data_IF_425071477900
#
_entry.id   IF_425071477900
#
_cell.length_a   1.000
_cell.length_b   1.000
_cell.length_c   1.000
_cell.angle_alpha   90.00
_cell.angle_beta   90.00
_cell.angle_gamma   90.00
#
_symmetry.space_group_name_H-M   'P 1'
#
loop_
_entity.id
_entity.type
_entity.pdbx_description
1 polymer ?
#
# COMPACT_ATOMS: atom_id res chain seq x y z
N UNK A 1 2.13 16.84 6.70
CA UNK A 1 1.56 16.08 6.50
C UNK A 1 1.10 15.92 8.11
N UNK A 2 -0.49 15.39 7.33
CA UNK A 2 -1.31 14.53 8.92
C UNK A 2 -1.66 13.11 8.34
N UNK A 3 -1.95 12.44 9.35
CA UNK A 3 -2.79 10.97 8.95
C UNK A 3 -3.04 10.28 10.03
N UNK A 4 -3.76 9.17 10.19
CA UNK A 4 -4.43 8.17 10.95
C UNK A 4 -3.39 7.10 11.27
N UNK A 5 -3.40 7.28 12.68
CA UNK A 5 -2.13 6.12 13.35
C UNK A 5 -2.59 5.42 14.13
N UNK A 6 -3.12 4.31 14.14
CA UNK A 6 -3.06 3.09 14.55
C UNK A 6 -2.49 2.37 15.81
N UNK A 7 -2.62 2.49 16.63
CA UNK A 7 -1.19 1.46 17.53
C UNK A 7 -2.18 0.09 17.98
N UNK A 8 -1.16 -0.48 18.03
CA UNK A 8 -1.40 -2.52 18.38
C UNK A 8 -1.53 -2.09 19.84
N UNK A 9 -2.99 -3.32 20.57
CA UNK A 9 -2.62 -2.93 22.18
C UNK A 9 -1.13 -3.78 22.46
N UNK A 10 -0.83 -3.30 23.72
CA UNK A 10 -0.01 -3.52 24.24
C UNK A 10 1.24 -2.83 24.07
N UNK A 11 2.80 -2.93 24.47
CA UNK A 11 4.02 -1.83 24.71
C UNK A 11 4.54 -1.80 23.53
N UNK A 12 4.86 -2.67 22.49
CA UNK A 12 5.76 -2.93 21.21
C UNK A 12 7.32 -3.39 21.68
N UNK A 13 8.21 -2.62 21.22
CA UNK A 13 8.07 -2.03 19.64
C UNK A 13 7.11 -3.23 18.35
N UNK A 14 6.44 -2.34 17.61
CA UNK A 14 5.65 -3.53 16.74
C UNK A 14 5.82 -3.48 15.04
N UNK A 15 6.41 -4.05 14.88
CA UNK A 15 6.25 -4.30 12.95
C UNK A 15 5.41 -3.20 12.31
N UNK A 16 5.85 -2.15 11.44
CA UNK A 16 5.15 -0.79 10.94
C UNK A 16 4.52 -1.20 9.67
N UNK A 17 3.37 -0.90 9.17
CA UNK A 17 3.01 -0.99 7.78
C UNK A 17 2.30 0.60 7.21
N UNK A 18 2.65 0.81 6.45
CA UNK A 18 2.02 2.08 5.83
C UNK A 18 1.11 1.71 5.22
N UNK A 19 -0.25 2.57 5.25
CA UNK A 19 -1.72 2.01 4.20
C UNK A 19 -1.63 3.17 3.38
N UNK A 20 -1.77 2.98 2.19
CA UNK A 20 -1.52 4.33 1.27
C UNK A 20 -2.92 4.32 0.55
N UNK A 21 -3.79 5.44 0.55
CA UNK A 21 -5.11 5.78 0.12
C UNK A 21 -5.55 5.40 -1.39
N UNK A 22 -6.60 4.96 -2.05
CA UNK A 22 -6.75 5.21 -3.74
C UNK A 22 -6.75 6.91 -3.89
N UNK A 23 -7.13 7.28 -5.04
CA UNK A 23 -6.92 8.41 -5.54
C UNK A 23 -7.82 9.63 -5.08
N UNK A 24 -8.43 9.08 -3.87
CA UNK A 24 -9.56 9.69 -2.85
C UNK A 24 -9.17 10.62 -1.68
N UNK A 25 -8.17 10.14 -1.43
CA UNK A 25 -7.85 10.58 -0.16
C UNK A 25 -7.97 9.48 1.41
N UNK A 26 -7.84 10.18 2.07
CA UNK A 26 -7.90 9.27 3.53
C UNK A 26 -9.42 9.28 3.88
N UNK A 27 -10.20 8.40 3.23
CA UNK A 27 -11.51 8.12 3.30
C UNK A 27 -11.32 7.30 4.53
N UNK A 28 -13.26 6.58 4.71
CA UNK A 28 -13.26 5.92 6.05
C UNK A 28 -12.91 4.42 5.83
N UNK A 29 -13.05 4.05 4.40
CA UNK A 29 -12.37 2.73 4.07
C UNK A 29 -10.80 2.54 4.38
N UNK A 30 -10.27 3.78 3.84
CA UNK A 30 -8.62 2.97 4.55
C UNK A 30 -8.42 3.51 5.86
N UNK A 31 -9.10 4.13 6.20
CA UNK A 31 -8.97 4.06 8.39
C UNK A 31 -9.66 2.87 8.47
N UNK A 32 -10.17 1.84 7.68
CA UNK A 32 -10.92 1.17 8.41
C UNK A 32 -9.65 -0.40 8.23
N UNK A 33 -8.98 0.07 6.76
CA UNK A 33 -8.11 -0.91 6.37
C UNK A 33 -6.39 -0.67 7.78
N UNK A 34 -6.81 0.48 8.03
CA UNK A 34 -5.54 0.84 9.40
C UNK A 34 -5.72 0.07 10.61
N UNK A 35 -7.23 0.32 10.67
CA UNK A 35 -7.22 -0.05 11.93
C UNK A 35 -7.48 -1.79 12.35
N UNK A 36 -7.69 -2.39 10.71
CA UNK A 36 -7.83 -3.60 10.76
C UNK A 36 -6.43 -4.34 10.94
N UNK A 37 -5.20 -3.61 10.70
CA UNK A 37 -3.74 -3.90 10.81
C UNK A 37 -3.20 -3.62 12.03
N UNK A 38 -4.04 -2.91 13.01
CA UNK A 38 -3.58 -2.50 14.47
C UNK A 38 -4.32 -3.66 15.28
N UNK A 39 -5.08 -4.50 14.82
CA UNK A 39 -5.88 -5.62 15.50
C UNK A 39 -5.13 -6.81 14.68
N UNK A 40 -4.34 -6.94 13.91
CA UNK A 40 -3.57 -7.98 13.21
C UNK A 40 -2.13 -7.62 14.07
N UNK A 41 -2.14 -6.78 14.78
CA UNK A 41 -0.48 -6.33 15.90
C UNK A 41 0.42 -5.19 14.88
N UNK A 42 0.07 -4.57 13.94
CA UNK A 42 0.75 -4.02 13.24
C UNK A 42 0.68 -2.29 13.44
N UNK A 43 1.91 -1.58 13.84
CA UNK A 43 1.54 0.07 13.96
C UNK A 43 1.47 0.32 12.76
N UNK A 44 0.10 0.65 12.68
CA UNK A 44 -0.58 1.11 11.19
C UNK A 44 -0.48 2.91 10.94
N UNK A 45 -0.15 3.69 10.10
CA UNK A 45 -0.51 4.85 9.89
C UNK A 45 -0.92 4.88 7.84
N UNK A 46 -2.10 5.86 8.42
CA UNK A 46 -3.25 5.91 6.81
C UNK A 46 -2.91 7.91 6.80
N UNK A 47 -1.57 8.47 5.93
CA UNK A 47 -1.08 9.26 5.80
C UNK A 47 -2.02 10.15 5.03
N UNK A 48 -2.61 11.33 5.28
CA UNK A 48 -3.19 12.10 4.97
C UNK A 48 -2.69 13.42 3.31
N UNK A 49 -3.50 12.52 1.94
CA UNK A 49 -2.50 13.30 1.14
C UNK A 49 -3.64 14.28 0.43
N UNK A 50 -4.42 14.50 0.67
CA UNK A 50 -5.26 15.70 0.64
C UNK A 50 -5.14 16.98 1.86
N UNK A 51 -4.41 16.45 3.26
CA UNK A 51 -4.02 17.25 3.87
C UNK A 51 -3.93 18.73 3.58
N UNK A 52 -3.40 19.28 2.57
CA UNK A 52 -2.52 20.73 1.94
C UNK A 52 -4.07 21.18 1.23
N UNK A 53 -5.05 20.31 0.93
CA UNK A 53 -6.22 20.58 0.19
C UNK A 53 -7.34 20.54 1.69
N UNK A 54 -6.92 20.67 2.83
CA UNK A 54 -8.06 20.29 3.64
C UNK A 54 -8.38 18.88 4.26
N UNK A 55 -7.69 18.09 4.05
CA UNK A 55 -7.93 16.74 3.96
C UNK A 55 -9.53 16.38 3.10
N UNK A 56 -9.60 14.75 3.29
CA UNK A 56 -10.78 14.28 2.68
C UNK A 56 -12.07 15.09 2.78
N UNK A 57 -12.97 15.15 1.82
CA UNK A 57 -13.95 16.06 1.64
C UNK A 57 -15.53 15.57 2.36
N UNK A 58 -15.34 14.35 2.70
CA UNK A 58 -16.21 13.75 3.14
C UNK A 58 -17.55 12.81 1.88
N UNK A 59 -16.94 13.23 0.19
CA UNK A 59 -17.15 12.25 -0.44
C UNK A 59 -15.96 11.83 -1.82
N UNK A 60 -16.15 10.70 -1.89
CA UNK A 60 -14.88 10.27 -2.91
C UNK A 60 -14.77 10.69 -4.46
N UNK A 61 -15.93 11.75 -4.95
CA UNK A 61 -15.73 12.41 -6.13
C UNK A 61 -15.37 13.34 -6.21
N UNK A 62 -15.44 14.81 -5.21
CA UNK A 62 -14.85 15.81 -4.54
C UNK A 62 -13.23 15.49 -3.88
N UNK A 63 -12.92 14.23 -3.07
CA UNK A 63 -11.60 13.36 -3.07
C UNK A 63 -10.92 13.76 -4.34
N UNK A 64 -11.10 12.58 -5.19
CA UNK A 64 -10.86 12.62 -6.41
C UNK A 64 -10.63 13.88 -7.46
N UNK A 65 -11.12 14.89 -7.43
CA UNK A 65 -10.94 16.33 -7.87
C UNK A 65 -10.08 17.23 -7.18
N UNK A 66 -9.92 16.52 -5.98
CA UNK A 66 -8.64 17.30 -5.47
C UNK A 66 -7.30 16.64 -5.10
N UNK A 67 -7.17 15.20 -5.28
CA UNK A 67 -6.63 14.88 -5.33
C UNK A 67 -5.45 14.95 -7.04
N UNK A 68 -6.48 15.22 -8.08
CA UNK A 68 -5.95 15.39 -9.20
C UNK A 68 -5.30 16.85 -9.23
N UNK A 69 -5.62 17.97 -8.56
CA UNK A 69 -5.22 19.37 -8.64
C UNK A 69 -4.00 19.73 -7.71
N UNK A 70 -3.76 18.34 -6.83
CA UNK A 70 -2.22 18.51 -6.02
C UNK A 70 -1.17 18.48 -6.81
N UNK A 71 -0.18 18.88 -6.48
CA UNK A 71 1.53 18.97 -6.65
C UNK A 71 1.70 17.43 -6.83
N UNK A 72 1.38 16.55 -7.64
CA UNK A 72 2.04 15.11 -7.60
C UNK A 72 3.03 14.47 -7.01
N UNK A 73 4.61 15.57 -7.58
CA UNK A 73 5.67 15.24 -6.81
C UNK A 73 5.72 16.00 -5.51
N UNK A 74 5.07 16.27 -5.28
CA UNK A 74 5.65 16.84 -3.71
C UNK A 74 4.39 15.71 -3.09
N UNK A 75 3.24 15.43 -3.32
CA UNK A 75 1.85 14.15 -2.85
C UNK A 75 3.16 12.83 -2.39
N UNK A 76 4.29 12.41 -3.53
CA UNK A 76 4.54 11.20 -3.65
C UNK A 76 5.90 11.59 -2.63
N UNK A 77 6.45 12.75 -2.46
CA UNK A 77 7.66 12.88 -1.66
C UNK A 77 7.27 12.86 0.16
N UNK A 78 5.65 13.24 0.14
CA UNK A 78 4.80 13.28 1.30
C UNK A 78 4.80 11.98 1.78
N UNK A 79 4.21 11.01 1.22
CA UNK A 79 4.16 9.89 1.29
C UNK A 79 5.69 9.09 1.31
N UNK A 80 6.41 9.38 0.99
CA UNK A 80 8.13 8.68 1.32
C UNK A 80 8.28 9.13 2.62
N UNK A 81 8.35 10.58 2.77
CA UNK A 81 8.32 11.07 4.25
C UNK A 81 7.85 10.11 5.02
N UNK A 82 6.31 9.99 5.18
CA UNK A 82 5.66 9.23 5.92
C UNK A 82 6.00 8.04 6.39
N UNK A 83 6.64 7.37 5.04
CA UNK A 83 6.79 5.82 5.26
C UNK A 83 8.51 6.23 6.54
N UNK A 84 9.29 6.78 6.29
CA UNK A 84 10.23 7.14 6.48
C UNK A 84 10.05 7.35 8.42
N UNK A 85 9.02 8.33 8.74
CA UNK A 85 8.57 8.76 10.19
C UNK A 85 7.94 7.90 10.51
N UNK A 86 7.10 6.89 9.96
CA UNK A 86 6.81 5.24 10.55
C UNK A 86 7.58 4.18 11.06
N UNK A 87 8.91 4.19 10.30
CA UNK A 87 9.79 3.54 10.56
C UNK A 87 10.63 3.84 11.46
N UNK A 88 10.82 5.63 11.91
CA UNK A 88 11.93 5.98 12.96
C UNK A 88 10.79 6.22 14.23
N UNK A 89 9.41 5.36 14.23
CA UNK A 89 8.17 6.11 15.04
C UNK A 89 9.19 5.29 16.56
N UNK A 90 9.04 5.99 17.66
CA UNK A 90 9.49 5.08 19.12
C UNK A 90 8.52 3.91 19.19
N UNK A 91 7.27 3.53 18.27
CA UNK A 91 7.12 2.31 18.58
C UNK A 91 7.10 1.34 17.73
N UNK A 92 7.81 2.10 16.89
CA UNK A 92 8.05 1.52 16.10
C UNK A 92 9.50 0.09 15.84
N UNK A 93 8.98 -1.00 15.54
CA UNK A 93 10.28 -1.89 15.52
C UNK A 93 11.76 -1.87 14.36
N UNK A 94 11.17 -1.01 13.78
CA UNK A 94 12.01 -0.66 12.61
C UNK A 94 11.66 -1.51 11.24
N UNK A 95 11.18 -2.40 11.17
CA UNK A 95 10.32 -3.10 10.11
C UNK A 95 9.25 -2.50 9.41
N UNK A 96 9.80 -1.91 8.34
CA UNK A 96 8.13 -1.36 7.32
C UNK A 96 7.83 -2.33 6.43
N UNK A 97 6.75 -2.35 6.00
CA UNK A 97 5.80 -2.43 5.34
C UNK A 97 5.15 -1.59 4.99
N UNK A 98 4.21 -1.83 3.71
CA UNK A 98 3.53 -0.97 2.95
C UNK A 98 2.38 -1.50 2.28
N UNK A 99 1.05 -1.35 2.20
CA UNK A 99 -0.04 -1.61 1.76
C UNK A 99 -0.56 -0.11 1.18
N UNK A 100 -1.10 -0.60 -0.17
CA UNK A 100 -1.92 0.71 -0.60
C UNK A 100 -2.36 -0.08 -1.89
N UNK A 101 -3.66 0.84 -2.33
CA UNK A 101 -5.05 0.41 -3.02
C UNK A 101 -5.20 1.31 -4.54
N UNK A 102 -4.95 0.79 -5.62
CA UNK A 102 -5.10 1.89 -6.75
C UNK A 102 -3.80 2.71 -6.84
N UNK A 103 -4.71 3.98 -6.92
CA UNK A 103 -3.20 4.97 -6.83
C UNK A 103 -1.97 4.27 -5.83
N UNK A 104 -2.65 4.41 -4.92
CA UNK A 104 -1.74 3.78 -3.43
C UNK A 104 -1.22 2.55 -3.79
N UNK A 105 -1.18 1.32 -4.45
CA UNK A 105 -0.96 0.43 -5.22
C UNK A 105 -0.01 0.70 -5.84
N UNK A 106 -0.03 1.99 -7.08
CA UNK A 106 1.40 2.53 -7.58
C UNK A 106 2.27 3.02 -7.10
N UNK A 107 2.19 3.38 -5.81
CA UNK A 107 2.83 4.36 -4.72
C UNK A 107 3.76 3.45 -3.76
N UNK A 108 3.33 1.84 -3.29
CA UNK A 108 4.02 0.99 -2.88
C UNK A 108 4.74 0.56 -3.69
N UNK A 109 4.56 0.48 -4.77
CA UNK A 109 5.80 -0.14 -6.37
C UNK A 109 6.76 1.32 -5.74
N UNK A 110 6.56 2.33 -6.24
CA UNK A 110 7.45 3.22 -6.18
C UNK A 110 8.62 3.67 -4.58
N UNK A 111 7.63 3.54 -3.67
CA UNK A 111 8.37 3.07 -2.29
C UNK A 111 9.45 2.06 -2.29
N UNK A 112 8.73 1.14 -3.08
CA UNK A 112 9.52 -0.12 -2.93
C UNK A 112 11.10 0.06 -4.24
N UNK A 113 10.39 0.94 -5.12
CA UNK A 113 11.80 1.00 -6.09
C UNK A 113 13.12 2.25 -4.98
N UNK A 114 12.59 3.52 -4.63
CA UNK A 114 12.89 4.34 -3.73
C UNK A 114 13.70 4.22 -2.44
N UNK A 115 13.14 3.32 -1.69
CA UNK A 115 13.07 3.36 -0.12
C UNK A 115 14.37 2.21 -0.42
N UNK A 116 14.63 1.30 -1.44
CA UNK A 116 15.34 0.07 -1.39
C UNK A 116 15.26 -1.05 -0.11
N UNK A 117 16.38 -1.29 0.65
CA UNK A 117 16.17 -1.90 2.01
C UNK A 117 15.58 -1.45 3.30
N UNK A 118 15.20 0.18 2.62
CA UNK A 118 14.20 0.53 4.11
C UNK A 118 12.83 -0.13 3.91
N UNK A 119 12.60 -0.57 2.83
CA UNK A 119 11.52 -1.09 3.00
C UNK A 119 11.67 -2.81 2.70
N UNK A 120 10.38 -3.10 4.00
CA UNK A 120 11.25 -4.91 3.83
C UNK A 120 10.30 -6.11 3.62
N UNK A 121 8.83 -5.14 3.19
CA UNK A 121 7.36 -6.11 2.56
C UNK A 121 6.69 -5.02 2.09
N UNK A 122 6.15 -5.10 0.36
CA UNK A 122 4.59 -4.38 -0.35
C UNK A 122 3.96 -5.31 -0.31
N UNK A 123 2.73 -4.22 -0.11
CA UNK A 123 1.68 -5.38 -1.63
C UNK A 123 1.04 -4.26 -1.93
N UNK A 124 1.26 -4.17 -3.34
CA UNK A 124 0.59 -3.08 -4.33
C UNK A 124 -1.02 -4.22 -4.89
N UNK A 125 -2.07 -3.62 -4.16
CA UNK A 125 -3.49 -4.03 -4.95
C UNK A 125 -3.51 -3.01 -6.11
N UNK A 126 -3.92 -3.49 -7.47
CA UNK A 126 -4.25 -2.91 -8.40
C UNK A 126 -3.40 -1.87 -8.96
N UNK A 127 -2.36 -1.67 -8.42
CA UNK A 127 -1.52 -0.44 -8.61
C UNK A 127 -0.83 -0.48 -9.85
N UNK A 128 -0.34 0.62 -10.67
CA UNK A 128 0.30 0.36 -11.83
C UNK A 128 1.90 0.32 -11.58
N UNK A 129 2.51 -0.64 -12.53
CA UNK A 129 3.94 -1.19 -12.46
C UNK A 129 4.92 0.03 -12.04
N UNK A 130 5.46 -0.07 -11.64
CA UNK A 130 7.02 1.19 -11.86
C UNK A 130 7.48 1.17 -13.05
N UNK A 131 8.57 2.47 -13.09
CA UNK A 131 9.46 2.37 -14.62
C UNK A 131 10.56 0.96 -14.47
N UNK A 132 10.52 0.24 -15.55
CA UNK A 132 11.21 -1.23 -15.88
C UNK A 132 12.48 -1.08 -15.00
N UNK A 133 13.28 0.39 -15.57
CA UNK A 133 14.46 0.23 -15.14
C UNK A 133 14.87 1.13 -13.23
N UNK A 134 13.49 1.39 -12.78
CA UNK A 134 13.87 1.31 -11.38
C UNK A 134 14.07 0.04 -10.37
N UNK A 135 13.15 -0.84 -11.45
CA UNK A 135 13.22 -2.30 -10.25
C UNK A 135 14.28 -3.05 -9.99
N UNK A 136 15.42 -2.81 -10.78
CA UNK A 136 16.96 -3.61 -9.78
C UNK A 136 17.13 -2.69 -8.24
N UNK A 137 16.50 -1.32 -7.83
CA UNK A 137 16.46 -0.94 -6.57
C UNK A 137 15.66 -1.16 -5.37
N UNK A 138 14.83 -2.25 -5.79
CA UNK A 138 13.76 -2.65 -5.29
C UNK A 138 14.32 -3.94 -4.36
N UNK A 139 14.22 -3.72 -2.84
CA UNK A 139 14.80 -4.60 -1.86
C UNK A 139 13.89 -5.57 -1.07
N UNK A 140 12.49 -4.94 -0.95
CA UNK A 140 11.05 -5.63 -0.15
C UNK A 140 10.89 -6.81 -1.34
N UNK A 141 10.66 -7.85 -0.21
CA UNK A 141 9.36 -9.05 -0.70
C UNK A 141 7.90 -8.30 -1.44
N UNK A 142 7.61 -8.44 -2.26
CA UNK A 142 6.53 -7.88 -2.68
C UNK A 142 5.58 -9.50 -3.27
N UNK A 143 4.13 -8.65 -2.86
CA UNK A 143 2.81 -9.63 -2.68
C UNK A 143 1.74 -8.18 -4.05
N UNK A 144 1.70 -8.85 -4.99
CA UNK A 144 1.08 -8.40 -6.20
C UNK A 144 -0.49 -8.65 -6.61
N UNK A 145 -1.26 -8.39 -5.73
CA UNK A 145 -2.65 -8.23 -5.68
C UNK A 145 -3.25 -7.43 -6.98
N UNK A 146 -3.67 -8.35 -8.12
CA UNK A 146 -4.24 -8.02 -9.43
C UNK A 146 -6.00 -8.15 -9.28
N UNK A 147 -6.58 -7.87 -9.81
CA UNK A 147 -7.58 -7.89 -10.47
C UNK A 147 -7.74 -8.55 -11.74
N UNK A 148 -8.38 -9.77 -12.30
CA UNK A 148 -8.44 -10.23 -12.95
C UNK A 148 -9.25 -9.25 -14.66
N UNK A 149 -10.24 -8.64 -14.04
CA UNK A 149 -10.83 -7.85 -15.25
C UNK A 149 -10.30 -6.24 -15.22
N UNK A 150 -8.54 -6.38 -14.63
CA UNK A 150 -8.42 -4.54 -14.92
C UNK A 150 -7.29 -4.57 -16.25
N UNK A 151 -7.69 -4.85 -17.51
CA UNK A 151 -6.90 -4.83 -18.22
C UNK A 151 -5.77 -3.49 -18.77
N UNK A 152 -6.27 -2.57 -17.94
CA UNK A 152 -4.84 -1.64 -18.06
C UNK A 152 -3.58 -1.76 -17.42
N UNK A 153 -3.95 -2.59 -16.04
CA UNK A 153 -2.82 -2.50 -14.83
C UNK A 153 -2.37 -3.62 -15.31
N UNK A 154 -2.70 -4.96 -15.90
CA UNK A 154 -2.61 -6.04 -16.09
C UNK A 154 -1.81 -6.00 -17.33
N UNK A 155 -1.79 -5.53 -18.30
CA UNK A 155 -1.47 -5.10 -19.74
C UNK A 155 0.26 -4.49 -18.99
N UNK A 156 0.61 -4.21 -18.14
CA UNK A 156 2.00 -3.89 -17.65
C UNK A 156 2.92 -5.10 -16.89
N UNK A 157 1.96 -5.70 -16.61
CA UNK A 157 2.67 -6.92 -15.42
C UNK A 157 3.38 -8.26 -16.21
N UNK A 158 3.61 -7.91 -17.53
CA UNK A 158 4.43 -9.08 -18.13
C UNK A 158 6.21 -8.78 -18.16
N UNK A 159 5.96 -7.14 -18.20
CA UNK A 159 7.23 -6.91 -18.16
C UNK A 159 7.36 -6.19 -16.81
N UNK A 160 6.53 -5.67 -15.98
CA UNK A 160 7.26 -5.70 -14.55
C UNK A 160 7.80 -7.15 -14.26
N UNK A 161 6.96 -7.99 -14.14
CA UNK A 161 7.54 -9.46 -13.36
C UNK A 161 8.63 -10.23 -14.27
N UNK A 162 8.82 -9.46 -15.61
CA UNK A 162 10.41 -9.70 -15.86
C UNK A 162 11.15 -9.24 -15.66
N UNK A 163 11.23 -7.86 -15.15
CA UNK A 163 12.38 -7.08 -14.33
C UNK A 163 12.37 -7.45 -13.15
N UNK A 164 11.39 -7.99 -12.28
CA UNK A 164 11.29 -8.48 -11.02
C UNK A 164 12.27 -9.62 -10.98
N UNK A 165 12.11 -10.61 -11.96
CA UNK A 165 12.98 -11.55 -12.33
C UNK A 165 14.23 -11.68 -12.24
N UNK A 166 14.84 -10.92 -13.40
CA UNK A 166 16.02 -10.26 -13.74
C UNK A 166 16.93 -9.94 -13.06
N UNK A 167 16.32 -8.90 -11.77
CA UNK A 167 16.40 -8.63 -10.40
C UNK A 167 16.74 -9.06 -9.14
N UNK A 168 16.18 -10.26 -9.54
CA UNK A 168 15.83 -11.25 -8.23
C UNK A 168 15.60 -10.91 -6.92
N UNK A 169 14.12 -10.24 -7.20
CA UNK A 169 13.41 -9.73 -6.02
C UNK A 169 12.65 -10.94 -5.82
N UNK A 170 12.12 -10.73 -4.67
CA UNK A 170 11.31 -12.12 -4.43
C UNK A 170 9.90 -11.08 -4.31
N UNK A 171 8.80 -11.67 -5.26
CA UNK A 171 7.79 -11.75 -5.49
C UNK A 171 6.65 -12.60 -5.24
N UNK A 172 5.40 -12.47 -5.25
CA UNK A 172 4.52 -13.16 -5.50
C UNK A 172 2.93 -12.31 -6.06
N UNK A 173 2.25 -13.07 -7.55
CA UNK A 173 1.61 -12.40 -7.80
C UNK A 173 0.00 -13.28 -8.14
N UNK A 174 -0.90 -12.37 -7.72
CA UNK A 174 -2.25 -13.30 -7.48
C UNK A 174 -3.25 -12.36 -8.54
N UNK A 175 -3.95 -13.11 -9.26
CA UNK A 175 -4.87 -12.65 -10.33
C UNK A 175 -6.66 -13.15 -9.19
N UNK A 176 -6.90 -12.32 -9.26
CA UNK A 176 -8.45 -12.95 -8.72
C UNK A 176 -9.75 -12.61 -9.70
N UNK A 177 -10.22 -13.72 -9.98
CA UNK A 177 -11.23 -14.12 -10.79
C UNK A 177 -12.49 -13.62 -10.85
N UNK A 178 -13.28 -13.08 -11.67
CA UNK A 178 -14.17 -11.92 -11.52
C UNK A 178 -14.38 -10.48 -11.12
N UNK A 179 -13.08 -10.41 -10.51
CA UNK A 179 -12.97 -9.24 -9.88
C UNK A 179 -12.54 -7.90 -10.79
N UNK A 180 -12.92 -6.87 -10.43
CA UNK A 180 -12.47 -5.73 -10.90
C UNK A 180 -11.67 -4.84 -10.39
N UNK A 181 -10.68 -4.05 -10.88
CA UNK A 181 -10.44 -2.90 -10.27
C UNK A 181 -10.95 -2.34 -8.96
N UNK A 182 -10.36 -2.20 -8.23
CA UNK A 182 -11.29 -1.95 -6.88
C UNK A 182 -11.82 -2.72 -5.90
N UNK A 183 -11.87 -3.97 -5.97
CA UNK A 183 -12.39 -5.20 -5.75
C UNK A 183 -12.29 -5.64 -3.69
N UNK A 184 -11.00 -4.73 -3.62
CA UNK A 184 -11.03 -4.99 -2.63
C UNK A 184 -11.95 -3.61 -1.60
N UNK A 185 -12.33 -2.85 -1.67
CA UNK A 185 -12.58 -2.01 -1.06
C UNK A 185 -14.74 -1.96 -1.42
N UNK A 186 -14.94 -2.07 0.43
CA UNK A 186 -16.37 -2.21 0.15
C UNK A 186 -17.21 -1.38 0.50
N UNK A 187 -16.49 -0.36 0.86
CA UNK A 187 -17.55 1.27 -0.16
C UNK A 187 -17.79 1.05 -1.37
N UNK A 188 -17.46 0.36 -2.25
CA UNK A 188 -18.04 0.48 -3.70
C UNK A 188 -18.63 -0.73 -4.05
N UNK A 189 -19.73 -0.53 -5.69
CA UNK A 189 -20.31 -1.85 -5.77
C UNK A 189 -19.22 -2.83 -6.31
N UNK A 190 -17.81 -2.79 -6.64
CA UNK A 190 -16.85 -3.29 -7.48
C UNK A 190 -16.66 -4.42 -5.89
N UNK A 191 -16.62 -3.84 -4.98
CA UNK A 191 -16.52 -5.30 -4.04
C UNK A 191 -16.84 -6.73 -4.45
N UNK A 192 -15.98 -7.37 -4.05
CA UNK A 192 -15.86 -8.83 -4.07
C UNK A 192 -15.28 -9.49 -2.86
N UNK A 193 -16.38 -9.65 -1.89
CA UNK A 193 -16.19 -10.10 -0.44
C UNK A 193 -15.41 -11.48 -0.18
N UNK A 194 -15.16 -12.48 -1.08
CA UNK A 194 -14.34 -13.50 -1.21
C UNK A 194 -12.95 -13.25 -1.66
N UNK A 195 -13.06 -12.65 -2.55
CA UNK A 195 -11.85 -12.41 -3.33
C UNK A 195 -10.55 -11.56 -2.35
N UNK A 196 -11.65 -10.31 -1.60
CA UNK A 196 -11.14 -9.26 -0.83
C UNK A 196 -10.97 -10.44 0.87
N UNK A 197 -11.48 -11.11 1.34
CA UNK A 197 -10.66 -11.69 1.90
C UNK A 197 -9.61 -12.39 1.83
N UNK A 198 -9.47 -13.27 1.11
CA UNK A 198 -8.46 -14.25 0.96
C UNK A 198 -6.94 -13.22 0.48
N UNK A 199 -7.37 -12.34 -0.24
CA UNK A 199 -6.25 -11.36 -0.65
C UNK A 199 -5.64 -10.41 0.57
N UNK A 200 -6.26 -10.35 1.70
CA UNK A 200 -6.11 -10.18 2.81
C UNK A 200 -5.52 -10.68 3.77
N UNK A 201 -6.05 -12.38 3.70
CA UNK A 201 -5.41 -13.30 4.59
C UNK A 201 -4.26 -13.45 4.17
N UNK A 202 -3.60 -13.23 3.18
CA UNK A 202 -2.58 -13.59 1.62
C UNK A 202 -1.59 -12.02 2.75
N UNK A 203 -2.21 -10.80 2.62
CA UNK A 203 -1.32 -9.64 2.48
C UNK A 203 -1.10 -9.73 4.46
N UNK A 204 -1.54 -10.39 5.04
CA UNK A 204 -1.42 -10.72 6.66
C UNK A 204 0.06 -11.83 6.76
N UNK A 205 -0.45 -12.62 6.20
CA UNK A 205 0.48 -13.86 5.88
C UNK A 205 1.69 -13.35 5.91
N UNK A 206 1.96 -12.69 4.52
CA UNK A 206 3.28 -11.84 4.13
C UNK A 206 3.66 -10.68 4.63
N UNK A 207 2.94 -10.22 5.35
CA UNK A 207 3.87 -8.92 6.43
C UNK A 207 4.28 -9.65 7.72
N UNK A 208 3.43 -10.79 8.34
CA UNK A 208 3.64 -11.51 9.47
C UNK A 208 5.51 -12.07 9.14
N UNK A 209 5.24 -13.02 7.83
CA UNK A 209 6.91 -13.21 7.37
C UNK A 209 7.96 -12.44 7.42
N UNK A 210 7.80 -11.20 7.01
CA UNK A 210 8.76 -10.14 6.33
C UNK A 210 8.91 -8.98 7.28
N UNK A 211 8.38 -8.71 8.05
CA UNK A 211 7.92 -7.98 9.01
C UNK A 211 8.50 -8.59 10.40
N UNK A 212 8.36 -9.85 10.65
CA UNK A 212 8.68 -10.84 12.07
C UNK A 212 9.90 -9.99 12.64
N UNK A 213 10.53 -9.90 13.58
CA UNK A 213 12.27 -9.41 14.13
C UNK A 213 12.41 -10.79 14.26
N UNK A 214 13.74 -10.59 13.85
CA UNK A 214 14.90 -11.63 13.97
C UNK A 214 14.75 -12.08 15.58
N UNK A 215 14.72 -13.60 15.90
CA UNK A 215 14.30 -13.70 17.67
C UNK A 215 15.88 -13.47 17.65
#
# INVERSE_FOLDING_TARGET
MRGYLVQPAGNGPFPAVLVIHENRGLNPYVEDVARRLGVAGFLALAPDGLAPAGGYPGNDDDGRTLQSGLDQAKLRQDIINSARFLKSHALSSGKLGAVGFCWGGGMVNQLATTLGAELAAGVPFYGAAPAVGEVPGIKAALLVQHAANDERINAQWPAYEAALKAAAVPHEAFFYEGTQHGFHNNSTPRYHEAAANLAWERTLAHFRKHLASAG
#
